data_IF_173857113648
#
_entry.id   IF_173857113648
#
_cell.length_a   1.000
_cell.length_b   1.000
_cell.length_c   1.000
_cell.angle_alpha   90.00
_cell.angle_beta   90.00
_cell.angle_gamma   90.00
#
_symmetry.space_group_name_H-M   'P 1'
#
loop_
_entity.id
_entity.type
_entity.pdbx_description
1 polymer ?
#
# COMPACT_ATOMS: atom_id res chain seq x y z
N UNK A 1 8.65 27.91 -10.71
CA UNK A 1 8.13 26.77 -11.91
C UNK A 1 7.33 25.95 -11.19
N UNK A 2 6.14 25.73 -11.78
CA UNK A 2 5.24 24.33 -11.20
C UNK A 2 5.70 23.14 -11.94
N UNK A 3 6.78 22.32 -11.09
CA UNK A 3 6.52 20.83 -11.71
C UNK A 3 5.71 20.49 -11.93
N UNK A 4 4.67 20.07 -12.87
CA UNK A 4 3.59 19.22 -12.80
C UNK A 4 3.32 17.74 -12.46
N UNK A 5 2.73 17.68 -11.16
CA UNK A 5 2.98 16.10 -10.73
C UNK A 5 2.45 15.29 -11.73
N UNK A 6 3.33 14.45 -12.78
CA UNK A 6 2.66 13.54 -14.10
C UNK A 6 2.22 12.32 -12.73
N UNK A 7 1.06 12.07 -13.12
CA UNK A 7 0.51 10.97 -12.53
C UNK A 7 1.12 9.96 -13.58
N UNK A 8 1.25 8.98 -12.75
CA UNK A 8 1.98 7.35 -13.58
C UNK A 8 1.93 7.08 -15.15
N UNK A 9 0.59 7.42 -15.28
CA UNK A 9 -0.08 7.47 -16.35
C UNK A 9 0.30 8.05 -17.81
N UNK A 10 1.23 8.87 -17.58
CA UNK A 10 2.25 9.94 -18.29
C UNK A 10 3.53 10.09 -19.00
N UNK A 11 3.86 9.18 -18.02
CA UNK A 11 5.74 8.46 -18.30
C UNK A 11 5.61 8.71 -19.66
N UNK A 12 6.71 9.36 -20.63
CA UNK A 12 6.83 9.66 -21.77
C UNK A 12 7.29 8.91 -22.84
N UNK A 13 8.19 7.99 -21.91
CA UNK A 13 9.12 6.78 -22.04
C UNK A 13 8.30 5.59 -22.07
N UNK A 14 7.83 5.46 -21.19
CA UNK A 14 7.11 3.84 -20.66
C UNK A 14 5.88 3.79 -21.58
N UNK A 15 5.06 5.10 -22.03
CA UNK A 15 4.31 4.98 -23.28
C UNK A 15 4.66 4.87 -24.78
N UNK A 16 6.12 5.61 -25.16
CA UNK A 16 6.32 5.16 -26.52
C UNK A 16 7.19 3.95 -26.69
N UNK A 17 7.83 3.16 -25.38
CA UNK A 17 7.94 2.01 -25.55
C UNK A 17 6.53 0.62 -25.45
N UNK A 18 5.52 1.38 -24.85
CA UNK A 18 4.37 0.15 -24.95
C UNK A 18 3.61 0.29 -26.27
N UNK A 19 3.86 1.40 -27.18
CA UNK A 19 3.41 1.89 -28.35
C UNK A 19 4.09 1.31 -29.63
N UNK A 20 5.29 1.29 -29.22
CA UNK A 20 6.79 0.24 -29.96
C UNK A 20 6.13 -1.24 -30.08
N UNK A 21 6.18 -2.00 -28.93
CA UNK A 21 5.65 -2.94 -28.22
C UNK A 21 4.16 -3.52 -29.16
N UNK A 22 3.55 -2.55 -29.12
CA UNK A 22 1.94 -2.60 -29.80
C UNK A 22 1.56 -2.58 -31.76
N UNK A 23 2.76 -1.90 -32.05
CA UNK A 23 3.00 -1.70 -33.32
C UNK A 23 3.60 -3.23 -33.95
N UNK A 24 4.25 -3.80 -33.35
CA UNK A 24 4.81 -5.08 -33.27
C UNK A 24 4.01 -6.58 -33.55
N UNK A 25 3.15 -6.00 -33.13
CA UNK A 25 1.73 -7.15 -33.37
C UNK A 25 1.39 -7.28 -34.13
N UNK A 26 1.40 -8.74 -34.94
CA UNK A 26 1.07 -9.06 -36.46
C UNK A 26 -0.42 -8.79 -36.77
N UNK A 27 -0.69 -9.37 -35.74
CA UNK A 27 -2.70 -9.50 -36.03
C UNK A 27 -3.43 -7.85 -35.82
N UNK A 28 -3.73 -7.26 -36.87
CA UNK A 28 -4.74 -5.74 -36.85
C UNK A 28 -5.59 -5.40 -35.86
N UNK A 29 -6.36 -6.69 -35.56
CA UNK A 29 -7.90 -6.71 -34.29
C UNK A 29 -7.18 -6.38 -33.07
N UNK A 30 -5.99 -7.37 -32.66
CA UNK A 30 -5.04 -7.40 -31.51
C UNK A 30 -4.80 -6.04 -31.30
N UNK A 31 -4.09 -5.65 -32.61
CA UNK A 31 -3.28 -4.14 -32.29
C UNK A 31 -4.36 -3.19 -31.97
N UNK A 32 -5.66 -2.85 -32.06
CA UNK A 32 -6.62 -2.13 -32.23
C UNK A 32 -7.14 -2.73 -30.96
N UNK A 33 -7.22 -3.75 -30.58
CA UNK A 33 -7.48 -4.04 -29.18
C UNK A 33 -6.75 -3.10 -28.12
N UNK A 34 -5.83 -3.98 -28.35
CA UNK A 34 -4.38 -3.58 -27.44
C UNK A 34 -4.75 -1.84 -27.12
N UNK A 35 -4.75 -0.98 -28.49
CA UNK A 35 -4.93 0.22 -28.77
C UNK A 35 -5.62 1.12 -28.13
N UNK A 36 -6.86 0.66 -28.35
CA UNK A 36 -8.31 1.06 -27.73
C UNK A 36 -8.00 0.88 -25.98
N UNK A 37 -7.79 -0.29 -25.84
CA UNK A 37 -7.65 -0.50 -24.13
C UNK A 37 -6.47 0.42 -23.33
N UNK A 38 -5.35 1.01 -23.81
CA UNK A 38 -4.73 2.04 -23.41
C UNK A 38 -5.13 3.48 -23.88
N UNK A 39 -6.92 3.92 -23.90
CA UNK A 39 -7.25 4.73 -24.17
C UNK A 39 -8.56 4.94 -23.55
N UNK A 40 -9.16 3.43 -22.79
CA UNK A 40 -10.16 3.62 -22.04
C UNK A 40 -10.05 3.49 -20.88
N UNK A 41 -10.84 4.30 -19.61
CA UNK A 41 -10.65 4.35 -18.33
C UNK A 41 -11.01 3.07 -17.17
N UNK A 42 -11.84 2.20 -17.62
CA UNK A 42 -12.65 1.80 -16.77
C UNK A 42 -12.46 0.03 -15.91
N UNK A 43 -11.29 -0.46 -16.92
CA UNK A 43 -10.61 -1.71 -15.94
C UNK A 43 -9.15 -1.89 -15.85
N UNK A 44 -8.57 -1.30 -14.93
CA UNK A 44 -7.07 -1.35 -15.04
C UNK A 44 -6.93 -2.62 -14.22
N UNK A 45 -6.36 -3.93 -14.54
CA UNK A 45 -5.88 -5.02 -14.53
C UNK A 45 -5.20 -5.70 -15.00
N UNK A 46 -4.18 -4.68 -16.23
CA UNK A 46 -3.36 -5.30 -16.90
C UNK A 46 -2.31 -4.28 -16.96
N UNK A 47 -2.12 -3.53 -16.92
CA UNK A 47 -1.24 -2.44 -16.32
C UNK A 47 0.23 -1.75 -15.48
N UNK A 48 -0.19 -3.10 -14.54
CA UNK A 48 0.80 -3.17 -13.80
C UNK A 48 0.71 -2.14 -12.30
N UNK A 49 -1.01 -1.51 -12.52
CA UNK A 49 -1.18 -0.37 -11.62
C UNK A 49 -1.83 -1.31 -10.68
N UNK A 50 -1.86 -1.19 -8.85
CA UNK A 50 -2.55 -2.15 -8.36
C UNK A 50 -3.49 -0.73 -7.46
N UNK A 51 -5.04 -0.97 -8.27
CA UNK A 51 -5.81 -0.30 -7.65
C UNK A 51 -6.81 -1.46 -7.12
N UNK A 52 -7.18 -0.97 -5.96
CA UNK A 52 -7.92 -1.23 -4.57
C UNK A 52 -9.15 -0.27 -4.23
N UNK A 53 -10.53 -0.02 -4.59
CA UNK A 53 -11.13 0.77 -3.96
C UNK A 53 -11.47 -0.44 -2.46
N UNK A 54 -10.81 0.26 -1.57
CA UNK A 54 -11.21 -0.19 -0.12
C UNK A 54 -12.00 0.51 0.59
N UNK A 55 -13.34 -0.03 0.88
CA UNK A 55 -14.74 0.73 1.46
C UNK A 55 -14.76 0.28 3.12
N UNK A 56 -14.54 0.81 3.90
CA UNK A 56 -14.56 0.13 5.96
C UNK A 56 -15.89 -0.27 5.50
N UNK A 57 -16.14 -1.12 6.44
CA UNK A 57 -17.09 -1.99 6.80
C UNK A 57 -18.54 -1.05 7.30
N UNK A 58 -17.96 0.53 8.40
CA UNK A 58 -19.13 1.10 8.21
C UNK A 58 -19.49 1.98 7.24
N UNK A 59 -18.36 2.27 6.04
CA UNK A 59 -18.85 3.09 5.15
C UNK A 59 -19.47 2.09 3.90
N UNK A 60 -20.02 0.65 4.42
CA UNK A 60 -20.46 0.17 2.71
C UNK A 60 -22.17 -0.12 3.29
N UNK A 61 -22.56 0.44 2.27
CA UNK A 61 -23.94 1.14 1.90
C UNK A 61 -24.38 -0.38 2.06
N UNK A 62 -23.71 -1.52 1.60
CA UNK A 62 -24.65 -2.84 1.49
C UNK A 62 -24.77 -3.56 2.97
N UNK A 63 -23.79 -2.72 3.95
CA UNK A 63 -24.26 -3.41 5.20
C UNK A 63 -25.18 -2.89 6.64
N UNK A 64 -26.35 -3.61 6.98
CA UNK A 64 -27.36 -2.83 7.31
C UNK A 64 -26.82 -2.84 9.05
N UNK A 65 -26.11 -3.12 9.66
CA UNK A 65 -25.71 -2.81 10.74
C UNK A 65 -24.52 -2.21 11.39
N UNK A 66 -25.05 -1.33 12.78
CA UNK A 66 -24.16 -0.06 13.01
C UNK A 66 -22.50 -1.01 13.07
N UNK A 67 -21.60 -0.15 12.79
CA UNK A 67 -20.10 -0.90 13.01
C UNK A 67 -19.29 0.08 14.13
N UNK A 68 -19.00 -0.69 15.12
CA UNK A 68 -17.97 0.48 16.19
C UNK A 68 -16.27 -0.44 16.35
N UNK A 69 -15.47 0.60 16.83
CA UNK A 69 -14.89 -0.08 16.99
C UNK A 69 -14.56 -0.24 18.50
N UNK A 70 -14.53 -1.79 18.93
CA UNK A 70 -14.52 -2.16 19.88
C UNK A 70 -13.43 -2.60 20.98
N UNK A 71 -11.83 -2.97 20.10
CA UNK A 71 -10.86 -2.85 20.73
C UNK A 71 -9.92 -2.44 19.50
N UNK A 72 -8.84 -1.66 20.39
CA UNK A 72 -7.34 -1.13 19.23
C UNK A 72 -5.95 -2.05 19.78
N UNK A 73 -5.56 -2.68 18.99
CA UNK A 73 -4.65 -3.49 19.07
C UNK A 73 -3.18 -2.86 18.46
N UNK A 74 -2.00 -2.60 19.33
CA UNK A 74 -0.71 -2.16 19.32
C UNK A 74 -0.11 -3.73 18.04
N UNK A 75 0.80 -3.00 17.19
CA UNK A 75 1.66 -3.89 16.42
C UNK A 75 2.57 -4.07 16.68
N UNK A 76 3.29 -3.29 17.77
CA UNK A 76 4.21 -3.44 18.45
C UNK A 76 5.68 -2.42 17.92
N UNK A 77 5.87 -1.34 18.03
CA UNK A 77 6.59 -0.37 17.41
C UNK A 77 7.65 -0.64 17.34
N UNK A 78 9.01 -1.39 18.03
CA UNK A 78 10.16 -2.57 17.12
C UNK A 78 10.29 -3.19 16.73
N UNK A 79 9.05 -3.90 16.34
CA UNK A 79 8.75 -5.44 15.47
C UNK A 79 8.98 -5.11 14.15
N UNK A 80 8.85 -3.71 13.64
CA UNK A 80 9.17 -3.65 11.99
C UNK A 80 10.34 -3.59 11.70
N UNK A 81 10.20 -3.92 9.95
CA UNK A 81 11.63 -4.21 9.42
C UNK A 81 11.01 -3.24 8.10
N UNK A 82 12.21 -2.29 7.89
CA UNK A 82 12.74 -1.41 6.47
C UNK A 82 13.77 -2.06 5.84
N UNK A 83 12.91 -1.89 4.37
CA UNK A 83 14.08 -1.58 3.11
C UNK A 83 13.98 -0.48 1.96
N UNK A 84 14.71 -0.26 1.86
CA UNK A 84 14.33 1.46 1.17
C UNK A 84 14.89 0.98 -0.19
N UNK A 85 14.07 0.99 -0.96
CA UNK A 85 13.87 0.55 -2.36
C UNK A 85 14.02 1.72 -3.73
N UNK A 86 15.29 1.90 -3.79
CA UNK A 86 15.91 2.69 -4.81
C UNK A 86 15.77 2.73 -5.90
N UNK A 87 15.74 1.81 -6.33
CA UNK A 87 15.36 1.61 -7.46
C UNK A 87 13.77 1.32 -7.84
N UNK A 88 12.76 1.11 -6.92
CA UNK A 88 11.63 1.52 -7.29
C UNK A 88 10.61 -0.63 -7.92
N UNK A 89 11.60 -1.30 -7.28
CA UNK A 89 11.34 -3.02 -7.78
C UNK A 89 10.65 -3.46 -7.19
N UNK A 90 10.20 -2.91 -5.69
CA UNK A 90 9.52 -4.11 -4.69
C UNK A 90 8.24 -4.70 -5.33
N UNK A 91 7.72 -4.03 -5.78
CA UNK A 91 6.42 -4.66 -6.88
C UNK A 91 7.01 -5.85 -7.51
N UNK A 92 7.49 -5.31 -8.71
CA UNK A 92 7.99 -6.21 -9.38
C UNK A 92 8.41 -7.99 -8.79
N UNK A 93 9.54 -7.78 -7.45
CA UNK A 93 10.12 -8.75 -6.82
C UNK A 93 8.76 -8.88 -6.24
N UNK A 94 7.98 -8.95 -5.59
CA UNK A 94 6.22 -9.43 -4.96
C UNK A 94 7.12 -9.17 -3.27
N UNK A 95 7.98 -8.30 -2.94
CA UNK A 95 8.46 -8.35 -1.58
C UNK A 95 7.11 -8.61 -0.66
N UNK A 96 5.98 -7.84 -0.70
CA UNK A 96 4.83 -7.95 -0.41
C UNK A 96 3.91 -9.49 0.35
N UNK A 97 4.81 -10.41 -0.91
CA UNK A 97 4.14 -11.66 0.01
C UNK A 97 4.68 -12.18 1.33
N UNK A 98 3.64 -13.15 2.07
CA UNK A 98 4.70 -13.37 3.03
C UNK A 98 5.50 -14.42 3.22
N UNK A 99 5.76 -15.02 2.14
CA UNK A 99 6.99 -16.08 1.87
C UNK A 99 8.46 -15.03 1.65
N UNK A 100 8.31 -13.84 1.45
CA UNK A 100 9.04 -13.28 1.31
C UNK A 100 9.85 -13.27 1.96
N UNK A 101 11.55 -13.69 2.07
CA UNK A 101 12.63 -13.47 2.95
C UNK A 101 13.14 -12.45 3.15
N UNK A 102 12.65 -11.77 4.11
CA UNK A 102 12.99 -10.35 4.99
C UNK A 102 14.30 -10.25 5.74
N UNK A 103 14.84 -11.66 5.98
CA UNK A 103 16.29 -11.89 6.89
C UNK A 103 17.02 -10.82 6.47
N UNK A 104 17.01 -10.03 5.66
CA UNK A 104 18.74 -9.09 5.12
C UNK A 104 17.70 -7.77 6.10
N UNK A 105 16.63 -7.69 5.71
CA UNK A 105 15.96 -6.44 6.12
C UNK A 105 15.92 -5.61 7.47
N UNK A 106 16.82 -4.58 7.72
CA UNK A 106 17.12 -3.35 8.83
C UNK A 106 15.83 -3.46 10.07
N UNK A 107 15.97 -3.84 11.42
CA UNK A 107 14.80 -3.18 11.81
C UNK A 107 14.73 -1.86 11.85
N UNK A 108 13.26 -1.28 12.22
CA UNK A 108 12.72 0.09 12.35
C UNK A 108 11.68 0.22 13.70
N UNK A 109 11.67 1.29 13.89
CA UNK A 109 10.79 2.15 14.87
C UNK A 109 9.81 2.67 13.81
N UNK A 110 8.36 2.63 14.55
CA UNK A 110 7.16 3.20 13.64
C UNK A 110 6.13 4.21 14.34
N UNK A 111 7.62 5.17 15.46
CA UNK A 111 7.24 6.19 15.94
C UNK A 111 7.51 7.18 15.76
N UNK A 112 8.85 6.71 14.63
CA UNK A 112 9.49 8.27 14.23
C UNK A 112 9.30 8.15 13.04
N UNK A 113 10.22 9.25 12.05
CA UNK A 113 10.60 9.30 10.85
C UNK A 113 11.76 8.37 10.13
N UNK A 114 11.98 7.74 9.43
CA UNK A 114 13.61 7.04 9.14
C UNK A 114 14.21 7.82 9.04
N UNK A 115 14.45 9.37 8.69
CA UNK A 115 15.79 10.19 9.17
C UNK A 115 16.57 10.20 10.61
N UNK A 116 15.41 10.43 11.26
CA UNK A 116 15.81 10.17 13.14
C UNK A 116 16.41 9.06 13.66
N UNK A 117 16.45 7.89 12.60
CA UNK A 117 16.62 6.65 12.76
C UNK A 117 17.95 6.29 11.97
N UNK A 118 18.75 7.49 11.23
CA UNK A 118 20.17 7.18 10.63
C UNK A 118 20.11 6.75 9.39
N UNK A 119 18.99 7.27 8.69
CA UNK A 119 18.24 7.18 7.18
C UNK A 119 18.82 8.46 6.55
N UNK A 120 19.49 9.69 6.93
CA UNK A 120 19.35 10.65 6.48
C UNK A 120 19.39 11.25 4.86
N UNK A 121 18.50 12.03 4.75
CA UNK A 121 17.85 12.23 3.11
C UNK A 121 17.94 11.72 2.74
N UNK A 122 17.25 10.47 2.87
CA UNK A 122 16.49 9.46 1.94
C UNK A 122 14.85 9.84 1.34
N UNK A 123 15.21 10.31 0.11
CA UNK A 123 13.63 10.65 -0.18
C UNK A 123 13.61 9.86 -1.44
N UNK A 124 12.49 8.51 -1.76
CA UNK A 124 11.82 7.90 -2.43
C UNK A 124 10.86 6.66 -1.66
N UNK A 125 11.02 5.54 -2.11
CA UNK A 125 10.00 4.31 -1.54
C UNK A 125 10.85 3.83 -0.61
N UNK A 126 10.28 3.66 0.91
CA UNK A 126 10.56 2.63 1.62
C UNK A 126 9.27 1.18 1.37
N UNK A 127 9.71 -0.05 1.96
CA UNK A 127 8.92 -0.82 2.24
C UNK A 127 9.37 -1.43 3.83
N UNK A 128 7.73 -1.47 4.66
CA UNK A 128 7.74 -2.02 5.94
C UNK A 128 7.40 -3.08 6.36
N UNK A 129 8.00 -3.88 6.94
CA UNK A 129 7.05 -5.77 7.00
C UNK A 129 6.90 -5.98 8.86
N UNK A 130 6.04 -6.17 8.47
CA UNK A 130 5.66 -6.52 10.28
C UNK A 130 4.68 -8.02 10.54
N UNK A 131 5.45 -9.03 10.99
CA UNK A 131 4.30 -10.30 11.35
C UNK A 131 3.49 -9.92 12.90
N UNK A 132 2.29 -10.27 13.33
CA UNK A 132 1.90 -10.47 14.07
C UNK A 132 0.77 -11.28 14.49
N UNK A 133 0.88 -11.58 15.49
CA UNK A 133 -0.68 -12.25 16.17
C UNK A 133 -1.99 -11.86 15.99
N UNK A 134 -3.38 -11.93 15.04
CA UNK A 134 -3.89 -11.93 15.50
C UNK A 134 -5.15 -12.69 16.34
N UNK A 135 -6.12 -11.47 17.01
CA UNK A 135 -6.66 -12.50 17.84
C UNK A 135 -7.68 -13.35 17.68
N UNK A 136 -8.56 -13.87 18.41
CA UNK A 136 -9.69 -15.10 17.76
C UNK A 136 -10.65 -14.07 17.33
N UNK A 137 -11.65 -14.38 16.61
CA UNK A 137 -12.43 -13.45 16.09
C UNK A 137 -13.88 -13.13 16.90
N UNK A 138 -14.30 -13.99 17.78
CA UNK A 138 -15.14 -14.02 18.58
C UNK A 138 -16.15 -13.35 18.24
N UNK A 139 -17.00 -12.42 19.32
CA UNK A 139 -18.34 -11.37 18.32
C UNK A 139 -17.74 -10.35 17.35
N UNK A 140 -16.54 -10.04 16.72
CA UNK A 140 -16.12 -9.26 16.14
C UNK A 140 -16.82 -9.68 14.49
N UNK A 141 -17.24 -8.12 14.34
CA UNK A 141 -17.94 -8.90 12.56
C UNK A 141 -16.35 -8.32 11.80
N UNK A 142 -15.77 -7.55 12.62
CA UNK A 142 -14.18 -7.43 10.74
C UNK A 142 -13.58 -6.71 11.56
N UNK A 143 -12.30 -6.28 10.78
CA UNK A 143 -10.90 -5.67 11.33
C UNK A 143 -11.15 -4.30 10.26
N UNK A 144 -10.09 -3.25 10.50
CA UNK A 144 -9.61 -2.42 9.90
C UNK A 144 -8.16 -2.08 10.65
N UNK A 145 -7.22 -2.03 9.71
CA UNK A 145 -5.76 -0.85 9.99
C UNK A 145 -6.15 0.38 9.74
N UNK A 146 -5.62 1.07 11.28
CA UNK A 146 -5.71 2.51 11.49
C UNK A 146 -4.55 3.13 11.19
N UNK A 147 -4.03 3.68 10.06
CA UNK A 147 -2.67 4.49 10.25
C UNK A 147 -2.66 5.97 10.52
N UNK A 148 -1.88 6.74 12.00
CA UNK A 148 -2.09 7.56 12.18
C UNK A 148 -1.93 8.65 11.54
N UNK A 149 -0.18 8.31 11.08
CA UNK A 149 0.60 9.36 10.34
C UNK A 149 1.35 8.41 9.65
N UNK A 150 1.48 8.37 8.68
CA UNK A 150 2.50 8.16 7.62
C UNK A 150 2.77 9.22 6.36
N UNK A 151 4.09 9.58 6.51
CA UNK A 151 4.21 10.91 5.42
C UNK A 151 3.80 10.26 3.77
N UNK A 152 3.48 11.06 3.44
CA UNK A 152 2.62 11.13 2.07
C UNK A 152 2.44 10.26 1.76
N UNK A 153 2.66 9.13 0.86
CA UNK A 153 1.91 8.29 -0.08
C UNK A 153 2.16 7.06 0.65
N UNK A 154 0.88 6.24 0.64
CA UNK A 154 0.93 4.87 1.32
C UNK A 154 0.21 3.34 0.62
N UNK A 155 1.05 2.21 0.36
CA UNK A 155 0.32 1.45 -0.08
C UNK A 155 0.52 -0.07 0.95
N UNK A 156 -0.59 -0.63 1.20
CA UNK A 156 -1.06 -1.71 2.46
C UNK A 156 -1.34 -2.58 1.41
N UNK A 157 -0.92 -3.62 2.03
CA UNK A 157 -1.12 -5.58 1.76
C UNK A 157 -0.98 -6.39 3.45
N UNK A 158 -2.18 -7.18 3.50
CA UNK A 158 -2.11 -8.27 4.15
C UNK A 158 -2.19 -9.56 3.64
N UNK A 159 -0.67 -9.91 4.54
CA UNK A 159 -1.35 -11.65 4.13
C UNK A 159 -0.85 -11.55 2.26
N UNK A 160 0.16 -10.43 1.60
CA UNK A 160 0.14 -10.53 0.27
C UNK A 160 -1.32 -10.38 -0.60
N UNK A 161 -2.11 -9.82 -0.52
CA UNK A 161 -3.41 -9.63 -0.54
C UNK A 161 -3.61 -8.03 -0.60
N UNK A 162 -3.31 -7.39 -1.06
CA UNK A 162 -3.22 -5.64 -1.54
C UNK A 162 -5.09 -4.92 -1.21
N UNK A 163 -4.49 -4.23 0.15
CA UNK A 163 -6.19 -3.39 0.16
C UNK A 163 -6.23 -2.51 0.54
N UNK A 164 -5.08 -1.29 -0.25
CA UNK A 164 -5.49 -0.25 -1.07
C UNK A 164 -4.08 0.73 -0.73
N UNK A 165 -4.37 2.03 -1.51
CA UNK A 165 -3.68 2.94 -0.97
C UNK A 165 -4.10 4.46 -0.22
N UNK A 166 -3.13 5.52 0.32
CA UNK A 166 -3.48 6.72 0.11
C UNK A 166 -2.20 7.15 -0.60
N UNK A 167 -2.50 7.65 -1.80
CA UNK A 167 -1.42 8.09 -2.74
C UNK A 167 -2.35 9.64 -3.31
N UNK A 168 -2.20 10.60 -2.19
CA UNK A 168 -2.77 11.28 -2.94
C UNK A 168 -1.59 12.78 -2.53
N UNK A 169 0.14 12.96 -2.92
CA UNK A 169 0.66 13.37 -2.46
C UNK A 169 1.34 14.09 -1.21
N UNK A 170 2.08 14.63 -1.39
CA UNK A 170 2.82 15.64 -0.56
C UNK A 170 1.66 15.74 0.63
N UNK A 171 0.34 16.93 0.53
CA UNK A 171 -0.32 17.01 1.27
C UNK A 171 -1.00 16.79 2.11
N UNK A 172 -0.38 15.24 2.39
CA UNK A 172 -0.98 14.24 2.93
C UNK A 172 0.04 13.18 4.40
N UNK A 173 0.49 14.06 4.34
CA UNK A 173 2.01 13.83 5.13
C UNK A 173 1.08 13.70 6.35
N UNK A 174 0.57 14.65 7.07
CA UNK A 174 -0.53 14.42 8.32
C UNK A 174 -1.65 13.90 8.23
N UNK A 175 -2.40 13.19 7.45
CA UNK A 175 -3.63 12.83 7.41
C UNK A 175 -3.83 11.61 7.67
N UNK A 176 -4.34 10.91 8.77
CA UNK A 176 -4.89 9.63 9.11
C UNK A 176 -5.72 9.08 8.28
N UNK A 177 -5.45 7.80 7.95
CA UNK A 177 -6.13 6.67 7.09
C UNK A 177 -6.38 5.53 8.01
N UNK A 178 -7.79 4.74 6.84
CA UNK A 178 -7.87 3.22 7.48
C UNK A 178 -7.87 2.31 6.22
N UNK A 179 -7.55 1.32 6.13
CA UNK A 179 -7.80 0.53 5.66
C UNK A 179 -8.46 -1.15 5.96
N UNK A 180 -9.82 -1.51 5.52
CA UNK A 180 -10.45 -2.42 5.76
C UNK A 180 -9.59 -3.93 5.78
N UNK A 181 -9.69 -4.71 6.85
CA UNK A 181 -8.89 -5.66 6.47
C UNK A 181 -9.78 -7.37 6.70
N UNK A 182 -11.08 -6.86 7.00
CA UNK A 182 -12.27 -7.99 7.32
C UNK A 182 -11.98 -9.45 6.80
N UNK A 183 -12.04 -9.30 5.28
CA UNK A 183 -11.98 -10.74 4.28
C UNK A 183 -10.79 -10.99 4.40
N UNK A 184 -9.76 -9.99 4.65
CA UNK A 184 -8.05 -10.58 4.22
C UNK A 184 -7.51 -11.12 5.50
N UNK A 185 -8.01 -11.11 7.10
CA UNK A 185 -7.55 -10.92 8.25
C UNK A 185 -7.66 -12.77 8.34
N UNK A 186 -6.33 -13.06 9.15
CA UNK A 186 -6.65 -14.78 9.70
C UNK A 186 -6.94 -14.57 10.72
N UNK A 187 -7.68 -14.46 11.29
CA UNK A 187 -8.23 -14.62 13.00
C UNK A 187 -7.49 -15.56 13.81
N UNK A 188 -7.25 -15.28 14.93
CA UNK A 188 -6.51 -16.51 15.44
C UNK A 188 -5.01 -17.02 15.12
N UNK A 189 -4.58 -16.26 14.66
CA UNK A 189 -3.24 -17.13 13.32
C UNK A 189 -2.18 -15.98 13.31
N UNK A 190 -0.96 -15.77 12.91
CA UNK A 190 0.15 -15.06 12.75
C UNK A 190 -0.67 -14.40 10.75
N UNK A 191 -0.62 -12.90 10.99
CA UNK A 191 -0.70 -12.47 9.72
C UNK A 191 0.54 -11.30 9.26
N UNK A 192 1.05 -11.30 8.35
CA UNK A 192 1.84 -10.83 7.38
C UNK A 192 1.55 -8.99 7.02
N UNK A 193 1.95 -7.95 7.88
CA UNK A 193 1.17 -7.00 6.96
C UNK A 193 2.40 -6.04 6.38
N UNK A 194 2.47 -5.82 5.24
CA UNK A 194 3.23 -5.25 4.36
C UNK A 194 2.84 -3.70 3.84
N UNK A 195 3.50 -2.58 4.14
CA UNK A 195 2.86 -1.10 3.78
C UNK A 195 4.45 -0.66 2.83
N UNK A 196 4.18 0.04 1.65
CA UNK A 196 4.87 0.65 1.61
C UNK A 196 4.74 2.38 1.17
N UNK A 197 5.84 2.98 1.73
CA UNK A 197 5.44 4.02 2.05
C UNK A 197 6.22 5.00 0.78
N UNK A 198 5.98 6.31 0.28
CA UNK A 198 6.61 6.86 -0.85
C UNK A 198 7.15 8.46 0.19
N UNK A 199 8.02 8.69 0.24
CA UNK A 199 8.25 10.36 0.56
C UNK A 199 9.38 11.34 -0.63
N UNK A 200 8.50 12.09 -1.15
CA UNK A 200 8.81 12.64 -2.29
C UNK A 200 10.22 13.73 -1.35
N UNK A 201 10.24 14.48 -0.54
CA UNK A 201 10.99 14.99 0.23
C UNK A 201 11.13 15.31 1.84
N UNK A 202 12.65 15.53 2.08
CA UNK A 202 12.62 15.94 3.82
C UNK A 202 12.59 14.79 4.92
N UNK A 203 11.64 14.58 5.34
CA UNK A 203 10.97 13.37 6.45
C UNK A 203 9.73 12.38 6.23
N UNK A 204 10.86 11.26 5.74
CA UNK A 204 9.87 10.08 5.55
C UNK A 204 9.10 9.25 6.53
N UNK A 205 8.16 8.12 6.23
CA UNK A 205 8.36 7.14 6.84
C UNK A 205 6.74 6.73 7.44
N UNK A 206 6.71 6.00 8.34
CA UNK A 206 5.84 5.41 8.80
C UNK A 206 6.34 6.50 10.80
N UNK A 207 5.20 7.21 11.00
CA UNK A 207 5.50 8.56 12.27
C UNK A 207 5.07 7.98 13.25
N UNK A 208 4.25 7.67 13.25
CA UNK A 208 3.28 7.14 14.43
C UNK A 208 2.53 5.61 14.50
N UNK A 209 2.73 4.80 15.26
CA UNK A 209 1.96 3.65 15.30
C UNK A 209 0.51 2.99 14.85
N UNK A 210 1.12 1.93 13.48
CA UNK A 210 -0.21 1.39 12.77
C UNK A 210 -0.80 0.37 13.66
N UNK A 211 -2.46 0.63 14.28
CA UNK A 211 -3.06 0.20 15.14
C UNK A 211 -3.94 -0.88 14.20
N UNK A 212 -4.60 -1.98 14.69
CA UNK A 212 -5.47 -3.01 14.09
C UNK A 212 -7.00 -2.38 15.39
N UNK A 213 -7.57 -2.20 14.55
CA UNK A 213 -8.93 -2.10 15.38
C UNK A 213 -9.70 -3.32 14.63
N UNK A 214 -10.70 -3.93 15.87
CA UNK A 214 -11.34 -4.91 16.02
C UNK A 214 -13.06 -3.83 15.87
N UNK A 215 -13.64 -4.41 15.04
CA UNK A 215 -15.05 -3.93 14.62
C UNK A 215 -16.11 -4.95 15.31
N UNK A 216 -17.40 -4.45 15.53
CA UNK A 216 -18.66 -5.05 16.18
C UNK A 216 -19.42 -4.24 15.50
#
# INVERSE_FOLDING_TARGET
EKMLVMKPEKDPIVQKTLLEVIRQVKSPELRKQLAAKLVNPQTQTQTGQLYRKNIRLKDDPTYDHEVTTVKKISLGNENWKIWFDKDNTGVRNKIFVPEFNDASWKKITVDKNWEAQGNDNYDGFAWYRVSFNAPEKNDCVGAEFYFPLVDEEAWVWLNGVYLGQRAEGPEAWSKPFFMDASKEIRWGEVNQLTVRVFDSAKAGGICKEPQLHLLK
#
